data_IF_263796302666
#
_entry.id   IF_263796302666
#
_cell.length_a   1.000
_cell.length_b   1.000
_cell.length_c   1.000
_cell.angle_alpha   90.00
_cell.angle_beta   90.00
_cell.angle_gamma   90.00
#
_symmetry.space_group_name_H-M   'P 1'
#
loop_
_entity.id
_entity.type
_entity.pdbx_description
1 polymer ?
#
# COMPACT_ATOMS: atom_id res chain seq x y z
N UNK A 1 -16.73 -17.94 -5.47
CA UNK A 1 -15.75 -17.68 -5.80
C UNK A 1 -14.41 -18.64 -5.74
N UNK A 2 -14.41 -19.58 -5.28
CA UNK A 2 -13.27 -20.60 -5.83
C UNK A 2 -13.04 -20.61 -7.43
N UNK A 3 -13.52 -20.37 -7.92
CA UNK A 3 -13.91 -20.51 -9.73
C UNK A 3 -13.44 -18.92 -10.27
N UNK A 4 -13.76 -18.18 -9.84
CA UNK A 4 -13.33 -16.64 -9.45
C UNK A 4 -12.33 -16.21 -9.46
N UNK A 5 -11.73 -16.90 -8.56
CA UNK A 5 -10.30 -16.21 -7.68
C UNK A 5 -9.18 -17.13 -8.71
N UNK A 6 -9.52 -18.29 -9.35
CA UNK A 6 -8.35 -19.31 -10.00
C UNK A 6 -8.59 -18.25 -11.06
N UNK A 7 -9.63 -18.02 -11.83
CA UNK A 7 -10.26 -16.98 -13.30
C UNK A 7 -8.96 -15.52 -12.84
N UNK A 8 -9.04 -14.70 -12.02
CA UNK A 8 -8.48 -13.51 -11.56
C UNK A 8 -6.74 -14.22 -11.63
N UNK A 9 -6.91 -15.11 -10.57
CA UNK A 9 -5.23 -15.29 -11.04
C UNK A 9 -4.80 -15.64 -12.07
N UNK A 10 -5.52 -16.37 -12.82
CA UNK A 10 -5.12 -16.87 -13.95
C UNK A 10 -4.71 -15.53 -14.85
N UNK A 11 -5.70 -15.06 -15.18
CA UNK A 11 -5.29 -13.68 -15.80
C UNK A 11 -4.05 -12.61 -15.36
N UNK A 12 -4.24 -12.21 -13.85
CA UNK A 12 -3.33 -11.53 -13.48
C UNK A 12 -1.70 -12.18 -13.76
N UNK A 13 -1.47 -13.31 -13.34
CA UNK A 13 0.05 -13.84 -13.81
C UNK A 13 0.08 -13.93 -15.25
N UNK A 14 -0.71 -13.94 -16.50
CA UNK A 14 -0.41 -13.59 -17.98
C UNK A 14 -0.53 -12.43 -18.18
N UNK A 15 -0.56 -11.24 -17.50
CA UNK A 15 -0.53 -10.11 -17.91
C UNK A 15 0.83 -9.87 -17.79
N UNK A 16 1.37 -10.15 -17.19
CA UNK A 16 3.07 -9.75 -17.41
C UNK A 16 3.90 -8.30 -16.46
N UNK A 17 2.68 -7.60 -15.87
CA UNK A 17 2.75 -6.17 -15.10
C UNK A 17 3.31 -6.65 -13.99
N UNK A 18 2.67 -7.99 -13.11
CA UNK A 18 2.69 -8.14 -12.27
C UNK A 18 4.37 -8.34 -12.14
N UNK A 19 5.18 -9.34 -13.05
CA UNK A 19 6.70 -9.66 -13.27
C UNK A 19 7.48 -8.28 -13.06
N UNK A 20 6.66 -6.88 -14.50
CA UNK A 20 7.76 -5.93 -14.12
C UNK A 20 7.28 -4.90 -12.67
N UNK A 21 6.19 -5.35 -12.13
CA UNK A 21 6.41 -4.64 -10.70
C UNK A 21 7.42 -5.53 -9.81
N UNK A 22 7.28 -6.70 -9.81
CA UNK A 22 8.09 -7.55 -8.78
C UNK A 22 9.65 -6.93 -9.03
N UNK A 23 9.95 -6.72 -10.41
CA UNK A 23 11.83 -6.16 -10.93
C UNK A 23 11.51 -4.60 -10.90
N UNK A 24 10.76 -4.18 -11.03
CA UNK A 24 11.03 -2.60 -10.70
C UNK A 24 11.34 -3.09 -8.56
N UNK A 25 10.66 -3.61 -8.03
CA UNK A 25 10.61 -3.07 -6.92
C UNK A 25 12.29 -3.56 -6.26
N UNK A 26 12.90 -4.81 -6.91
CA UNK A 26 14.35 -5.05 -6.80
C UNK A 26 15.30 -3.90 -7.23
N UNK A 27 14.95 -3.20 -8.32
CA UNK A 27 16.03 -2.62 -9.08
C UNK A 27 15.54 -1.33 -8.34
N UNK A 28 14.93 -0.62 -7.59
CA UNK A 28 14.08 0.15 -6.72
C UNK A 28 15.01 0.65 -5.56
N UNK A 29 14.65 -1.16 -4.75
CA UNK A 29 15.62 -0.94 -3.86
C UNK A 29 17.19 -0.89 -3.55
N UNK A 30 17.65 -1.73 -5.25
CA UNK A 30 18.78 -1.33 -5.19
C UNK A 30 19.81 0.22 -5.31
N UNK A 31 18.63 0.98 -6.28
CA UNK A 31 18.79 2.31 -6.51
C UNK A 31 18.80 2.81 -5.00
N UNK A 32 18.25 2.63 -3.99
CA UNK A 32 18.48 3.09 -2.80
C UNK A 32 19.78 2.96 -1.74
N UNK A 33 19.80 2.13 -2.27
CA UNK A 33 21.35 1.19 -1.81
C UNK A 33 22.56 2.25 -2.44
N UNK A 34 22.73 2.04 -3.09
CA UNK A 34 23.35 3.46 -4.45
C UNK A 34 23.26 4.37 -4.41
N UNK A 35 22.19 4.63 -3.52
CA UNK A 35 22.23 6.49 -3.60
C UNK A 35 22.60 7.17 -2.35
N UNK A 36 22.96 6.61 -1.11
CA UNK A 36 23.39 6.87 0.03
C UNK A 36 23.98 5.79 0.64
N UNK A 37 24.93 6.25 1.67
CA UNK A 37 25.18 5.45 2.54
C UNK A 37 24.34 4.65 3.41
N UNK A 38 24.81 3.35 4.00
CA UNK A 38 23.85 2.51 4.49
C UNK A 38 24.16 2.91 5.51
N UNK A 39 22.96 3.18 6.63
CA UNK A 39 22.54 3.67 7.65
C UNK A 39 21.61 2.73 8.55
N UNK A 40 21.47 2.46 9.61
CA UNK A 40 20.64 1.86 10.46
C UNK A 40 19.29 2.67 9.63
N UNK A 41 19.07 3.60 9.74
CA UNK A 41 17.53 4.26 9.21
C UNK A 41 16.97 3.42 7.96
N UNK A 42 18.40 3.44 6.91
CA UNK A 42 18.04 3.09 5.68
C UNK A 42 17.82 1.06 5.51
N UNK A 43 18.01 0.59 6.54
CA UNK A 43 17.96 -1.32 7.00
C UNK A 43 16.58 -1.24 7.74
N UNK A 44 16.07 -0.28 8.29
CA UNK A 44 14.87 -0.63 9.47
C UNK A 44 13.76 -0.02 8.77
N UNK A 45 14.04 0.76 7.22
CA UNK A 45 12.81 0.92 6.57
C UNK A 45 13.02 0.37 5.23
N UNK A 46 14.04 -0.92 5.19
CA UNK A 46 13.77 -1.99 4.38
C UNK A 46 13.96 -1.08 2.97
N UNK A 47 15.01 -0.69 2.69
CA UNK A 47 15.84 0.24 1.61
C UNK A 47 14.04 0.55 0.95
N UNK A 48 13.74 1.36 1.45
CA UNK A 48 12.78 2.40 0.97
C UNK A 48 11.48 1.70 0.52
N UNK A 49 11.66 0.12 0.88
CA UNK A 49 10.51 -1.00 0.18
C UNK A 49 9.18 -0.29 0.32
N UNK A 50 8.81 0.38 1.59
CA UNK A 50 7.28 0.73 1.78
C UNK A 50 7.08 1.58 0.62
N UNK A 51 7.54 2.87 0.13
CA UNK A 51 7.36 3.85 -0.57
C UNK A 51 7.57 3.32 -1.88
N UNK A 52 8.56 2.17 -2.21
CA UNK A 52 8.36 1.16 -3.92
C UNK A 52 6.97 0.50 -3.90
N UNK A 53 6.66 -0.31 -2.79
CA UNK A 53 5.81 -0.95 -2.96
C UNK A 53 4.13 -0.17 -3.20
N UNK A 54 4.33 0.67 -2.36
CA UNK A 54 3.28 1.66 -2.77
C UNK A 54 2.71 2.52 -4.19
N UNK A 55 3.93 2.74 -4.55
CA UNK A 55 4.04 3.09 -5.89
C UNK A 55 3.53 1.86 -6.99
N UNK A 56 4.38 0.82 -6.66
CA UNK A 56 4.02 -0.52 -7.70
C UNK A 56 2.37 -1.27 -7.70
N UNK A 57 1.88 -0.78 -6.47
CA UNK A 57 0.43 -1.07 -5.95
C UNK A 57 -0.95 -0.56 -6.61
N UNK A 58 -0.14 0.84 -6.16
CA UNK A 58 -1.33 1.47 -6.85
C UNK A 58 -1.50 1.54 -8.76
N UNK A 59 -0.32 1.76 -9.09
CA UNK A 59 0.07 1.49 -10.57
C UNK A 59 -0.29 -0.10 -11.27
N UNK A 60 -0.42 -1.09 -10.14
CA UNK A 60 -0.78 -2.41 -10.83
C UNK A 60 -2.68 -2.78 -10.10
N UNK A 61 -2.97 -2.02 -9.04
CA UNK A 61 -4.35 -1.97 -9.02
C UNK A 61 -5.14 -1.36 -9.49
N UNK A 62 -4.71 -0.10 -10.41
CA UNK A 62 -5.39 0.99 -11.46
C UNK A 62 -5.65 0.09 -12.47
N UNK A 63 -4.47 0.08 -13.06
CA UNK A 63 -4.31 -1.27 -14.84
C UNK A 63 -5.54 -2.51 -14.29
N UNK A 64 -5.31 -3.05 -13.43
CA UNK A 64 -5.78 -4.73 -13.30
C UNK A 64 -7.46 -4.52 -13.60
N UNK A 65 -8.04 -3.07 -12.64
CA UNK A 65 -9.43 -2.91 -13.00
C UNK A 65 -9.83 -2.47 -14.60
N UNK A 66 -8.95 -1.55 -14.70
CA UNK A 66 -9.04 -1.02 -16.18
C UNK A 66 -8.95 -1.64 -17.29
N UNK A 67 -8.12 -2.60 -17.42
CA UNK A 67 -8.17 -3.86 -18.70
C UNK A 67 -9.60 -4.54 -18.96
N UNK A 68 -10.15 -4.34 -17.78
CA UNK A 68 -11.81 -4.71 -18.05
C UNK A 68 -12.33 -4.17 -18.77
N UNK A 69 -12.04 -2.64 -18.54
CA UNK A 69 -13.18 -1.59 -18.70
C UNK A 69 -12.30 -0.99 -20.21
N UNK A 70 -11.25 -1.27 -20.90
CA UNK A 70 -10.44 -0.85 -21.92
C UNK A 70 -11.07 -1.98 -23.02
N UNK A 71 -11.09 -3.45 -22.47
CA UNK A 71 -11.03 -4.57 -22.98
C UNK A 71 -13.04 -4.86 -23.58
N UNK A 72 -13.73 -4.22 -23.42
CA UNK A 72 -15.34 -4.29 -22.71
C UNK A 72 -15.75 -5.15 -22.45
N UNK A 73 -14.76 -5.92 -21.48
CA UNK A 73 -14.70 -7.43 -21.09
C UNK A 73 -15.47 -7.44 -19.51
N UNK A 74 -15.33 -6.01 -19.27
CA UNK A 74 -16.56 -5.53 -17.82
C UNK A 74 -17.55 -6.14 -17.90
N UNK A 75 -18.36 -6.44 -18.96
CA UNK A 75 -20.14 -6.83 -19.24
C UNK A 75 -20.55 -8.00 -19.34
N UNK A 76 -19.51 -8.96 -20.38
CA UNK A 76 -19.35 -10.07 -20.29
C UNK A 76 -19.23 -10.62 -19.15
N UNK A 77 -18.16 -10.24 -18.18
CA UNK A 77 -17.71 -10.76 -16.84
C UNK A 77 -19.08 -10.90 -15.56
N UNK A 78 -19.33 -9.30 -15.98
CA UNK A 78 -20.95 -9.17 -14.54
C UNK A 78 -21.71 -10.32 -15.46
N UNK A 79 -21.85 -10.48 -16.18
CA UNK A 79 -23.15 -11.34 -17.36
C UNK A 79 -22.82 -12.80 -16.92
N UNK A 80 -21.86 -12.94 -16.86
CA UNK A 80 -21.78 -14.39 -16.91
C UNK A 80 -21.24 -14.93 -15.19
N UNK A 81 -20.87 -13.69 -14.23
CA UNK A 81 -20.81 -14.50 -12.64
C UNK A 81 -21.72 -14.54 -12.29
N UNK A 82 -21.71 -15.04 -11.45
CA UNK A 82 -22.52 -15.60 -10.53
C UNK A 82 -23.49 -14.63 -9.70
N UNK A 83 -22.01 -14.10 -8.84
CA UNK A 83 -22.47 -12.42 -7.87
C UNK A 83 -20.93 -11.77 -8.57
N UNK A 84 -21.66 -10.07 -8.54
CA UNK A 84 -20.91 -8.83 -9.14
C UNK A 84 -19.85 -8.76 -7.49
N UNK A 85 -20.37 -9.19 -6.19
CA UNK A 85 -19.52 -9.06 -4.90
C UNK A 85 -18.71 -9.97 -5.41
N UNK A 86 -18.76 -11.24 -5.94
CA UNK A 86 -17.94 -12.54 -5.59
C UNK A 86 -16.69 -11.69 -6.66
N UNK A 87 -17.28 -11.15 -7.61
CA UNK A 87 -16.13 -10.71 -8.51
C UNK A 87 -15.05 -9.46 -7.92
N UNK A 88 -16.15 -8.55 -7.24
CA UNK A 88 -15.10 -7.03 -6.78
C UNK A 88 -14.18 -7.98 -5.33
N UNK A 89 -14.57 -9.17 -4.95
CA UNK A 89 -14.29 -9.04 -3.73
C UNK A 89 -12.96 -10.25 -4.64
N UNK A 90 -12.92 -10.82 -5.31
CA UNK A 90 -12.30 -11.70 -5.78
C UNK A 90 -10.58 -10.97 -6.02
N UNK A 91 -10.85 -9.81 -6.98
CA UNK A 91 -10.09 -9.30 -7.30
C UNK A 91 -9.29 -8.39 -6.82
N UNK A 92 -9.82 -8.01 -4.97
CA UNK A 92 -9.42 -7.36 -4.41
C UNK A 92 -8.47 -8.42 -3.52
N UNK A 93 -8.90 -9.97 -3.61
CA UNK A 93 -8.08 -10.88 -2.80
C UNK A 93 -6.91 -11.22 -3.37
N UNK A 94 -7.10 -11.32 -4.92
CA UNK A 94 -5.49 -11.17 -5.64
C UNK A 94 -4.55 -9.82 -5.86
N UNK A 95 -5.29 -9.18 -5.58
CA UNK A 95 -4.05 -7.60 -5.46
C UNK A 95 -3.54 -7.72 -3.59
N UNK A 96 -4.46 -8.19 -2.99
CA UNK A 96 -4.14 -8.40 -1.44
C UNK A 96 -2.74 -9.61 -1.42
N UNK A 97 -2.78 -10.54 -2.00
CA UNK A 97 -2.01 -12.17 -2.08
C UNK A 97 -0.36 -11.49 -2.57
N UNK A 98 -0.84 -10.72 -4.11
CA UNK A 98 0.34 -9.70 -4.98
C UNK A 98 0.96 -9.39 -3.92
N UNK A 99 0.30 -8.64 -2.76
CA UNK A 99 1.23 -7.44 -2.21
C UNK A 99 1.91 -8.15 -0.86
N UNK A 100 1.24 -9.13 -0.35
CA UNK A 100 2.02 -10.08 0.44
C UNK A 100 3.46 -10.71 -0.18
N UNK A 101 3.26 -11.22 -1.30
CA UNK A 101 4.17 -11.81 -2.03
C UNK A 101 5.46 -10.72 -2.12
N UNK A 102 4.96 -9.44 -2.71
CA UNK A 102 5.93 -8.33 -2.86
C UNK A 102 6.58 -8.16 -1.30
N UNK A 103 6.12 -7.76 -0.66
CA UNK A 103 6.56 -8.05 0.92
C UNK A 103 7.17 -8.71 1.69
N UNK A 104 7.23 -10.13 0.92
CA UNK A 104 7.94 -11.43 1.65
C UNK A 104 8.97 -11.17 0.89
N UNK A 105 9.50 -10.70 -0.90
CA UNK A 105 10.67 -10.45 -1.52
C UNK A 105 11.04 -9.62 -1.09
N UNK A 106 10.54 -8.04 -0.16
CA UNK A 106 11.21 -6.76 0.16
C UNK A 106 12.13 -7.31 1.27
N UNK A 107 11.43 -8.28 2.33
CA UNK A 107 11.94 -8.57 3.91
C UNK A 107 13.26 -9.81 3.25
N UNK A 108 12.88 -10.46 2.12
CA UNK A 108 14.53 -11.52 1.94
C UNK A 108 15.20 -10.70 1.15
N UNK A 109 15.15 -9.61 0.37
CA UNK A 109 15.59 -9.23 -0.48
C UNK A 109 16.88 -8.15 0.62
N UNK A 110 15.65 -7.49 1.55
CA UNK A 110 16.49 -6.64 2.76
C UNK A 110 17.61 -6.85 3.31
N UNK A 111 17.58 -8.60 3.84
CA UNK A 111 18.32 -9.54 4.26
C UNK A 111 19.70 -9.33 3.53
N UNK A 112 19.13 -9.59 1.96
CA UNK A 112 20.41 -9.65 1.33
C UNK A 112 21.61 -8.62 0.67
N UNK A 113 20.45 -7.60 0.77
CA UNK A 113 21.39 -6.35 0.90
C UNK A 113 22.19 -5.67 2.13
N UNK A 114 21.62 -5.68 2.98
CA UNK A 114 22.29 -6.11 4.72
C UNK A 114 23.42 -6.86 4.52
N UNK A 115 23.92 -7.93 4.06
CA UNK A 115 24.55 -8.81 4.37
C UNK A 115 25.51 -8.80 2.82
N UNK A 116 25.31 -7.81 1.81
CA UNK A 116 26.44 -7.46 0.86
C UNK A 116 27.08 -5.90 1.41
N UNK A 117 25.86 -5.45 2.12
CA UNK A 117 26.53 -3.70 2.14
C UNK A 117 27.04 -3.67 3.46
N UNK A 118 26.75 -4.23 4.57
CA UNK A 118 26.71 -4.01 5.92
C UNK A 118 26.87 -5.21 6.75
N UNK A 119 27.49 -6.29 6.26
CA UNK A 119 27.17 -7.66 6.73
C UNK A 119 28.02 -7.49 8.18
N UNK A 120 28.99 -6.83 8.53
CA UNK A 120 29.79 -6.50 10.04
C UNK A 120 29.73 -5.58 10.43
N UNK A 121 28.60 -4.52 10.20
CA UNK A 121 28.92 -2.72 10.69
C UNK A 121 27.76 -2.76 11.92
N UNK A 122 26.98 -2.86 11.67
CA UNK A 122 25.33 -3.03 12.26
C UNK A 122 25.23 -4.75 12.78
N UNK A 123 24.54 -4.55 13.98
CA UNK A 123 24.19 -6.00 14.71
C UNK A 123 22.31 -5.89 14.61
N UNK A 124 21.87 -6.97 14.43
CA UNK A 124 20.32 -6.86 14.22
C UNK A 124 19.82 -7.04 15.56
N UNK A 125 20.42 -7.02 16.61
CA UNK A 125 20.54 -6.99 18.05
C UNK A 125 20.66 -5.11 18.75
N UNK A 126 21.14 -4.17 17.60
CA UNK A 126 21.61 -3.20 17.54
C UNK A 126 20.81 -2.12 18.01
N UNK A 127 20.33 -0.97 19.01
CA UNK A 127 19.50 -0.77 19.47
C UNK A 127 19.50 0.72 18.45
N UNK A 128 18.53 0.71 17.76
CA UNK A 128 18.22 2.03 17.11
C UNK A 128 16.67 3.09 17.37
N UNK A 129 17.13 4.18 18.05
CA UNK A 129 15.37 4.61 18.29
C UNK A 129 15.39 3.82 19.76
N UNK A 130 13.84 3.36 19.88
CA UNK A 130 13.63 2.50 21.09
C UNK A 130 13.64 1.05 20.78
N UNK A 131 13.81 0.30 19.18
CA UNK A 131 13.35 -0.87 19.11
C UNK A 131 15.33 -1.38 18.30
N UNK A 132 15.50 -2.82 18.17
CA UNK A 132 16.40 -3.45 17.91
C UNK A 132 16.29 -3.15 16.59
N UNK A 133 17.30 -3.33 15.93
CA UNK A 133 17.67 -3.45 14.23
C UNK A 133 15.83 -4.11 13.51
N UNK A 134 16.24 -5.25 14.46
CA UNK A 134 15.04 -6.47 13.54
C UNK A 134 13.51 -6.06 13.85
N UNK A 135 13.18 -5.83 15.36
CA UNK A 135 12.37 -5.30 15.68
C UNK A 135 11.72 -4.15 14.71
N UNK A 136 12.28 -3.29 14.94
CA UNK A 136 12.43 -1.64 13.66
C UNK A 136 11.51 -2.11 12.41
N UNK A 137 12.81 -2.61 11.45
CA UNK A 137 12.32 -3.47 10.63
C UNK A 137 11.13 -4.13 9.81
N UNK A 138 10.92 -5.54 11.19
CA UNK A 138 9.62 -6.19 10.81
C UNK A 138 8.09 -5.06 11.49
N UNK A 139 8.00 -3.82 12.24
CA UNK A 139 7.36 -3.09 12.07
C UNK A 139 6.92 -1.61 11.52
N UNK A 140 8.47 -1.42 10.83
CA UNK A 140 7.96 -1.02 9.66
C UNK A 140 7.28 -1.56 8.44
N UNK A 141 7.23 -3.41 7.98
CA UNK A 141 6.94 -4.08 7.41
C UNK A 141 5.30 -4.59 7.74
N UNK A 142 5.04 -4.43 9.11
CA UNK A 142 3.93 -4.57 9.14
C UNK A 142 2.82 -3.15 9.10
N UNK A 143 3.45 -2.02 9.27
CA UNK A 143 3.28 -0.90 8.91
C UNK A 143 2.82 -0.25 7.58
N UNK A 144 3.62 -1.06 6.74
CA UNK A 144 3.92 -0.85 5.46
C UNK A 144 2.82 -2.09 4.68
N UNK A 145 2.40 -3.06 5.22
CA UNK A 145 1.03 -3.78 4.73
C UNK A 145 -0.20 -3.27 4.99
N UNK A 146 -0.38 -2.34 6.40
CA UNK A 146 -1.85 -1.92 6.70
C UNK A 146 -1.86 -1.26 5.57
N UNK A 147 -0.55 -0.37 4.97
CA UNK A 147 -0.70 0.76 4.13
C UNK A 147 -0.67 0.46 2.81
N UNK A 148 -0.39 -0.77 2.51
CA UNK A 148 -0.88 -1.34 1.22
C UNK A 148 -2.22 -2.06 1.27
N UNK A 149 -2.82 -2.45 2.17
CA UNK A 149 -4.10 -2.61 2.23
C UNK A 149 -5.17 -1.45 2.22
N UNK A 150 -5.27 -0.07 2.52
CA UNK A 150 -5.38 1.18 2.43
C UNK A 150 -5.04 1.31 1.04
N UNK A 151 -4.46 1.69 0.02
CA UNK A 151 -3.92 1.94 -0.51
C UNK A 151 -4.61 1.37 -2.15
N UNK A 152 -4.41 0.19 -1.78
CA UNK A 152 -5.40 -1.11 -2.59
C UNK A 152 -6.91 -0.51 -2.47
N UNK A 153 -7.76 -0.32 -1.49
CA UNK A 153 -9.04 -0.48 -1.37
C UNK A 153 -9.14 1.21 -2.07
N UNK A 154 -8.47 2.36 -1.90
CA UNK A 154 -8.38 3.76 -2.37
C UNK A 154 -8.00 3.46 -3.98
N UNK A 155 -7.18 2.52 -4.36
CA UNK A 155 -6.88 2.95 -6.12
C UNK A 155 -8.25 1.96 -6.71
N UNK A 156 -9.18 1.10 -6.13
CA UNK A 156 -10.00 0.58 -6.25
C UNK A 156 -11.53 1.20 -6.10
N UNK A 157 -11.36 1.81 -5.30
CA UNK A 157 -12.30 3.29 -4.83
C UNK A 157 -12.40 4.64 -6.84
N UNK A 158 -11.31 4.98 -6.28
CA UNK A 158 -10.47 5.36 -7.11
C UNK A 158 -10.99 5.14 -8.83
N UNK A 159 -11.08 4.26 -9.39
CA UNK A 159 -10.53 3.74 -10.82
C UNK A 159 -12.20 3.32 -10.90
N UNK A 160 -12.76 2.93 -9.78
CA UNK A 160 -14.29 3.04 -9.62
C UNK A 160 -15.08 4.22 -10.37
N UNK A 161 -14.41 5.21 -9.51
CA UNK A 161 -14.82 6.85 -10.09
C UNK A 161 -14.36 7.20 -11.73
N UNK A 162 -13.10 7.12 -11.79
CA UNK A 162 -12.84 8.16 -12.32
C UNK A 162 -12.75 7.18 -14.05
N UNK A 163 -12.72 5.88 -14.19
CA UNK A 163 -12.55 5.19 -15.35
C UNK A 163 -11.20 5.63 -16.18
N UNK A 164 -10.39 5.90 -15.52
CA UNK A 164 -8.96 6.20 -16.06
C UNK A 164 -8.19 6.30 -15.44
N UNK A 165 -6.90 5.07 -15.56
CA UNK A 165 -5.80 4.27 -15.53
C UNK A 165 -5.15 6.13 -14.91
N UNK A 166 -4.80 6.46 -15.80
CA UNK A 166 -3.65 7.55 -15.90
C UNK A 166 -3.85 8.70 -14.44
N UNK A 167 -5.57 8.99 -14.47
CA UNK A 167 -5.77 9.66 -13.33
C UNK A 167 -5.98 8.66 -12.11
N UNK A 168 -6.46 7.95 -11.92
CA UNK A 168 -5.80 6.91 -11.18
C UNK A 168 -4.51 7.15 -10.11
N UNK A 169 -3.80 6.70 -11.45
CA UNK A 169 -2.30 6.74 -10.84
C UNK A 169 -1.73 7.68 -10.27
N UNK A 170 -2.31 9.00 -11.30
CA UNK A 170 -1.60 10.44 -10.67
C UNK A 170 -1.99 11.03 -9.37
N UNK A 171 -3.38 10.32 -8.89
CA UNK A 171 -4.22 10.88 -7.90
C UNK A 171 -3.57 9.69 -6.81
N UNK A 172 -3.57 8.68 -7.32
CA UNK A 172 -2.96 8.03 -5.93
C UNK A 172 -1.63 8.54 -5.57
N UNK A 173 -0.58 8.51 -6.58
CA UNK A 173 0.60 9.25 -6.04
C UNK A 173 0.40 10.38 -5.58
N UNK A 174 -0.10 11.13 -5.80
CA UNK A 174 -0.47 12.59 -4.90
C UNK A 174 -0.76 12.35 -3.38
N UNK A 175 -1.92 11.51 -3.47
CA UNK A 175 -2.23 10.67 -2.37
C UNK A 175 -1.19 10.61 -1.40
N UNK A 176 -0.23 9.33 -2.25
CA UNK A 176 0.42 8.44 -1.31
C UNK A 176 1.91 9.12 -0.85
N UNK A 177 2.24 10.70 -1.57
CA UNK A 177 3.72 11.14 -1.06
C UNK A 177 3.06 12.53 -0.37
N UNK A 178 2.14 13.19 -0.90
CA UNK A 178 1.69 14.35 -0.05
C UNK A 178 0.73 14.37 0.81
N UNK A 179 -0.46 13.01 0.88
CA UNK A 179 -1.43 13.08 1.87
C UNK A 179 -1.24 13.62 3.25
N UNK A 180 -0.05 12.69 3.98
CA UNK A 180 0.35 13.10 5.13
C UNK A 180 0.90 14.24 5.49
N UNK A 181 1.27 14.47 4.74
CA UNK A 181 1.90 16.07 4.95
C UNK A 181 1.22 17.17 4.39
N UNK A 182 -0.14 16.63 3.85
CA UNK A 182 -1.45 17.79 3.34
C UNK A 182 -1.56 17.64 5.21
N UNK A 183 -2.41 16.78 5.33
CA UNK A 183 -2.79 16.03 6.87
C UNK A 183 -2.17 17.22 7.80
N UNK A 184 -0.81 17.16 7.95
CA UNK A 184 0.23 17.79 9.04
C UNK A 184 -0.23 19.21 9.28
N UNK A 185 0.01 19.91 7.64
CA UNK A 185 -0.06 21.41 7.47
C UNK A 185 -1.71 21.75 7.83
N UNK A 186 -2.19 20.88 7.64
CA UNK A 186 -4.00 21.63 8.12
C UNK A 186 -4.14 21.49 9.31
N UNK A 187 -3.96 20.22 10.22
CA UNK A 187 -3.56 20.43 11.90
C UNK A 187 -3.40 21.23 12.24
N UNK A 188 -2.11 21.53 11.45
CA UNK A 188 -1.18 22.56 12.57
C UNK A 188 -1.67 24.05 12.19
N UNK A 189 -2.26 24.76 11.11
CA UNK A 189 -2.84 25.51 11.21
C UNK A 189 -4.35 25.51 11.41
N UNK A 190 -4.89 24.51 11.58
CA UNK A 190 -6.65 24.87 12.78
C UNK A 190 -6.08 23.96 13.90
N UNK A 191 -5.49 24.43 15.17
CA UNK A 191 -5.01 23.57 16.17
C UNK A 191 -7.00 22.87 16.66
N UNK A 192 -8.14 23.66 17.07
CA UNK A 192 -8.83 23.98 17.51
C UNK A 192 -9.59 22.44 16.60
N UNK A 193 -9.59 22.56 15.73
CA UNK A 193 -10.39 21.08 14.86
C UNK A 193 -9.84 20.01 14.54
N UNK A 194 -8.15 19.83 15.65
CA UNK A 194 -7.24 18.50 15.44
C UNK A 194 -8.32 16.94 16.39
N UNK A 195 -9.04 17.85 17.08
CA UNK A 195 -9.58 16.57 17.76
C UNK A 195 -10.56 15.27 16.88
N UNK A 196 -11.06 16.41 15.65
CA UNK A 196 -12.16 15.98 14.80
C UNK A 196 -10.81 15.23 13.38
N UNK A 197 -10.16 16.61 13.06
CA UNK A 197 -9.34 16.44 12.00
C UNK A 197 -8.41 15.12 11.68
N UNK A 198 -8.28 15.03 13.08
CA UNK A 198 -7.38 13.68 13.29
C UNK A 198 -7.31 12.78 12.92
N UNK A 199 -8.75 12.29 12.41
CA UNK A 199 -9.28 11.37 11.86
C UNK A 199 -9.01 10.98 10.36
N UNK A 200 -8.96 12.30 9.58
CA UNK A 200 -8.89 12.15 8.49
C UNK A 200 -8.05 10.95 7.50
N UNK A 201 -8.45 10.58 6.11
CA UNK A 201 -7.47 9.61 5.43
C UNK A 201 -6.57 9.88 5.12
N UNK A 202 -6.14 11.05 5.06
CA UNK A 202 -4.66 11.18 4.51
C UNK A 202 -3.30 11.21 5.75
N UNK A 203 -4.10 11.62 6.87
CA UNK A 203 -3.51 10.97 8.37
C UNK A 203 -3.15 9.68 8.66
N UNK A 204 -3.69 8.58 7.79
CA UNK A 204 -3.86 7.57 7.89
C UNK A 204 -2.24 7.36 7.28
N UNK A 205 -2.23 7.51 6.52
CA UNK A 205 -0.65 7.04 5.82
C UNK A 205 0.37 7.09 6.67
N UNK A 206 0.50 7.61 7.62
CA UNK A 206 1.52 7.68 8.46
C UNK A 206 1.97 6.14 9.70
N UNK A 207 0.81 5.51 8.96
CA UNK A 207 0.78 3.83 9.94
C UNK A 207 2.35 3.48 9.28
N UNK A 208 2.83 3.52 8.06
CA UNK A 208 3.92 3.02 7.94
C UNK A 208 5.02 2.97 8.52
N UNK A 209 5.38 4.22 9.24
CA UNK A 209 6.25 4.97 9.99
C UNK A 209 6.06 4.57 10.90
N UNK A 210 4.90 5.01 11.72
CA UNK A 210 4.95 5.51 13.36
C UNK A 210 4.66 4.10 13.87
N UNK A 211 4.39 2.77 13.19
CA UNK A 211 5.22 1.42 14.19
C UNK A 211 6.17 1.35 14.67
N UNK A 212 7.25 1.88 13.80
CA UNK A 212 8.52 1.60 14.72
C UNK A 212 8.73 3.09 15.02
N UNK A 213 8.53 4.07 14.18
CA UNK A 213 9.17 5.48 15.20
C UNK A 213 8.10 6.37 15.82
N UNK A 214 7.45 5.68 16.87
CA UNK A 214 6.02 5.96 17.74
C UNK A 214 5.92 7.07 18.16
N UNK A 215 7.59 7.66 19.14
CA UNK A 215 7.04 9.09 19.97
C UNK A 215 7.30 10.07 18.72
N UNK A 216 7.63 9.94 17.06
CA UNK A 216 7.90 11.32 16.27
C UNK A 216 6.73 11.40 15.56
N UNK A 217 6.36 10.08 15.78
CA UNK A 217 4.98 10.48 14.75
C UNK A 217 3.70 10.31 15.19
N UNK A 218 3.39 10.11 16.29
CA UNK A 218 2.21 10.43 17.62
C UNK A 218 1.97 11.23 17.57
N UNK A 219 3.05 12.52 18.07
CA UNK A 219 3.22 13.80 17.90
C UNK A 219 2.03 14.62 16.68
N UNK A 220 2.90 14.08 15.82
CA UNK A 220 2.41 14.67 14.33
C UNK A 220 1.03 14.31 14.12
N UNK A 221 0.69 12.92 14.32
CA UNK A 221 -0.81 12.35 13.82
C UNK A 221 -1.91 12.37 15.04
N UNK A 222 -1.36 12.80 15.98
CA UNK A 222 -2.42 12.75 17.12
C UNK A 222 -2.70 11.84 17.52
N UNK A 223 -2.35 10.57 16.58
CA UNK A 223 -3.12 8.86 17.11
C UNK A 223 -2.25 7.81 17.81
N UNK A 224 -2.82 7.47 18.59
CA UNK A 224 -1.94 6.28 19.29
C UNK A 224 -2.07 4.98 17.84
N UNK A 225 -0.72 4.38 18.38
CA UNK A 225 -1.01 3.40 17.46
C UNK A 225 -2.24 2.38 17.11
N UNK A 226 -2.75 2.28 18.29
CA UNK A 226 -4.19 1.45 18.11
C UNK A 226 -5.21 2.52 17.45
N UNK A 227 -5.28 3.03 17.53
CA UNK A 227 -6.33 4.51 16.83
C UNK A 227 -5.64 4.40 15.60
N UNK A 228 -4.79 4.50 15.10
CA UNK A 228 -4.16 4.62 13.31
C UNK A 228 -4.35 3.32 13.20
N UNK A 229 -4.36 1.99 13.64
CA UNK A 229 -4.72 0.70 12.80
C UNK A 229 -5.88 0.62 12.79
N UNK A 230 -6.65 0.83 13.90
CA UNK A 230 -7.93 0.52 13.70
C UNK A 230 -8.60 1.83 12.81
N UNK A 231 -8.51 3.21 12.50
CA UNK A 231 -8.58 4.19 11.70
C UNK A 231 -8.38 3.79 10.30
N UNK A 232 -7.64 3.24 10.65
CA UNK A 232 -6.45 2.48 8.67
C UNK A 232 -7.53 1.37 8.34
N UNK A 233 -7.96 0.30 9.24
CA UNK A 233 -9.02 -1.03 9.20
C UNK A 233 -10.56 -0.32 8.63
N UNK A 234 -10.92 1.27 9.38
CA UNK A 234 -12.64 1.84 9.15
C UNK A 234 -12.38 2.12 7.55
N UNK A 235 -11.34 2.63 7.34
CA UNK A 235 -11.23 3.58 5.69
C UNK A 235 -11.20 1.91 4.87
N UNK A 236 -10.49 1.22 5.19
CA UNK A 236 -10.42 0.28 4.19
C UNK A 236 -11.83 -0.39 4.34
N UNK A 237 -12.48 -0.63 4.94
CA UNK A 237 -13.77 -0.67 5.12
C UNK A 237 -14.52 -0.03 4.00
N UNK A 238 -14.50 1.07 4.61
CA UNK A 238 -15.55 2.45 4.14
C UNK A 238 -15.43 2.00 2.60
N UNK A 239 -13.59 2.52 1.58
CA UNK A 239 -13.35 2.49 0.52
C UNK A 239 -13.72 1.43 -0.13
N UNK A 240 -13.84 0.17 0.28
CA UNK A 240 -14.19 -1.22 0.01
C UNK A 240 -15.32 -1.13 -0.78
N UNK A 241 -16.41 -0.70 0.43
CA UNK A 241 -18.02 -0.55 0.74
C UNK A 241 -18.63 0.23 -0.73
N UNK A 242 -17.92 1.67 -0.28
CA UNK A 242 -18.13 2.66 -1.23
C UNK A 242 -17.85 1.74 -3.06
N UNK A 243 -16.41 1.54 -3.42
CA UNK A 243 -16.12 0.90 -4.25
C UNK A 243 -17.09 0.11 -4.84
N UNK A 244 -17.47 -1.17 -4.32
CA UNK A 244 -18.68 -1.81 -4.67
C UNK A 244 -19.96 -1.51 -4.64
N UNK A 245 -20.53 -0.53 -4.03
CA UNK A 245 -21.91 0.01 -4.21
C UNK A 245 -21.72 0.83 -6.03
N UNK A 246 -20.56 1.36 -6.16
CA UNK A 246 -20.53 2.27 -7.50
C UNK A 246 -20.30 1.23 -8.39
N UNK A 247 -19.40 0.05 -8.13
CA UNK A 247 -19.47 -1.21 -8.87
C UNK A 247 -20.71 -1.82 -9.79
N UNK A 248 -21.47 -2.10 -8.00
CA UNK A 248 -22.57 -2.48 -8.75
C UNK A 248 -23.94 -1.97 -9.27
N UNK A 249 -24.06 -0.53 -8.78
CA UNK A 249 -25.09 0.82 -9.32
C UNK A 249 -24.95 0.86 -10.67
N UNK A 250 -23.49 0.30 -11.33
CA UNK A 250 -24.12 0.39 -12.94
C UNK A 250 -24.50 -0.13 -13.60
N UNK A 251 -25.41 0.25 -13.91
CA UNK A 251 -26.25 0.22 -15.54
C UNK A 251 -24.97 0.42 -16.78
N UNK A 252 -25.01 -0.91 -17.16
CA UNK A 252 -24.22 -0.34 -18.54
C UNK A 252 -25.44 -0.24 -19.46
#
# INVERSE_FOLDING_TARGET
MKNSLRQEFYKFNYQKTPIYGFLALLVLMIYTLLSGNVNKSMITQAFGAGQWLSIIMITISSTFLTMEYKNNTMITLLYKSSSKLQVYLSKILVMIIYSIFLLVTSFVFTLILKAISSGGKFSWSELYGQNTLFSGLILTLIGTFIYLLFTISLAFLLITLFKNNAAVICLGLVIAFLGSSLSSVIMDNFPRLIPLMKWNPLNMIYVMNQLNKTPIFSNISHLSNWQLINGNIVYILIFNLLGYLLFKRRRV
#
